data_IF_439496741386
#
_entry.id   IF_439496741386
#
_cell.length_a   1.000
_cell.length_b   1.000
_cell.length_c   1.000
_cell.angle_alpha   90.00
_cell.angle_beta   90.00
_cell.angle_gamma   90.00
#
_symmetry.space_group_name_H-M   'P 1'
#
loop_
_entity.id
_entity.type
_entity.pdbx_description
1 polymer ?
#
# COMPACT_ATOMS: atom_id res chain seq x y z
N UNK A 1 7.47 10.45 -21.77
CA UNK A 1 7.55 9.09 -20.66
C UNK A 1 7.44 9.52 -19.03
N UNK A 2 7.80 10.53 -18.29
CA UNK A 2 7.87 10.58 -16.95
C UNK A 2 6.44 10.63 -16.38
N UNK A 3 5.83 11.54 -16.84
CA UNK A 3 4.26 12.08 -16.54
C UNK A 3 3.62 10.62 -16.84
N UNK A 4 3.56 9.89 -17.54
CA UNK A 4 2.81 8.94 -17.38
C UNK A 4 3.49 7.52 -16.91
N UNK A 5 4.74 7.30 -16.56
CA UNK A 5 5.31 6.31 -15.21
C UNK A 5 5.18 6.62 -14.27
N UNK A 6 5.18 8.09 -13.54
CA UNK A 6 4.49 8.22 -12.55
C UNK A 6 2.69 8.17 -12.37
N UNK A 7 1.99 8.60 -13.72
CA UNK A 7 0.66 8.45 -13.25
C UNK A 7 0.49 6.47 -12.70
N UNK A 8 0.99 5.44 -13.89
CA UNK A 8 1.15 4.51 -13.82
C UNK A 8 1.38 3.99 -12.17
N UNK A 9 2.88 3.97 -11.36
CA UNK A 9 2.81 4.03 -10.34
C UNK A 9 1.85 4.61 -9.41
N UNK A 10 1.79 5.42 -9.54
CA UNK A 10 -0.39 6.29 -8.60
C UNK A 10 -0.98 5.43 -9.17
N UNK A 11 -1.44 5.04 -10.13
CA UNK A 11 -2.46 4.78 -9.79
C UNK A 11 -2.43 2.60 -9.49
N UNK A 12 -1.59 1.99 -9.95
CA UNK A 12 -1.28 0.60 -9.23
C UNK A 12 -1.00 0.59 -8.01
N UNK A 13 -0.20 1.28 -7.15
CA UNK A 13 -0.33 2.02 -5.81
C UNK A 13 -1.59 2.51 -5.40
N UNK A 14 -2.10 2.81 -5.68
CA UNK A 14 -3.48 3.43 -5.26
C UNK A 14 -4.56 2.25 -5.45
N UNK A 15 -4.78 1.76 -6.62
CA UNK A 15 -5.10 0.33 -6.34
C UNK A 15 -5.01 -0.47 -5.40
N UNK A 16 -3.62 -1.07 -5.22
CA UNK A 16 -3.00 -2.04 -4.33
C UNK A 16 -4.08 -1.61 -2.78
N UNK A 17 -3.86 -0.28 -2.15
CA UNK A 17 -4.68 0.04 -1.00
C UNK A 17 -5.90 0.17 -1.41
N UNK A 18 -6.65 0.01 -2.56
CA UNK A 18 -8.27 -0.19 -2.27
C UNK A 18 -8.60 -1.47 -2.06
N UNK A 19 -7.67 -2.67 -3.00
CA UNK A 19 -8.04 -4.33 -2.85
C UNK A 19 -7.63 -4.77 -1.66
N UNK A 20 -6.60 -4.05 -1.06
CA UNK A 20 -6.46 -4.56 0.35
C UNK A 20 -7.60 -3.83 1.49
N UNK A 21 -7.93 -2.94 1.04
CA UNK A 21 -9.05 -2.20 2.20
C UNK A 21 -10.18 -3.19 1.62
N UNK A 22 -10.74 -3.79 0.28
CA UNK A 22 -11.89 -4.05 0.05
C UNK A 22 -11.87 -5.08 0.66
N UNK A 23 -10.49 -6.13 0.85
CA UNK A 23 -10.55 -7.28 0.92
C UNK A 23 -10.70 -7.50 2.81
N UNK A 24 -9.97 -6.18 3.61
CA UNK A 24 -10.67 -6.23 4.92
C UNK A 24 -12.30 -5.94 5.29
N UNK A 25 -13.09 -5.99 4.20
CA UNK A 25 -14.53 -5.75 4.36
C UNK A 25 -15.23 -6.64 4.12
N UNK A 26 -14.44 -7.61 2.96
CA UNK A 26 -15.65 -8.11 2.51
C UNK A 26 -14.96 -10.01 2.66
N UNK A 27 -13.84 -10.31 3.09
CA UNK A 27 -13.48 -10.86 3.41
C UNK A 27 -12.84 -11.13 5.21
N UNK A 28 -13.51 -11.04 6.03
CA UNK A 28 -13.45 -10.19 7.52
C UNK A 28 -12.33 -11.83 7.95
N UNK A 29 -12.71 -12.88 7.73
CA UNK A 29 -12.19 -14.31 8.01
C UNK A 29 -10.79 -14.01 8.05
N UNK A 30 -10.43 -14.05 6.46
CA UNK A 30 -8.87 -13.71 5.94
C UNK A 30 -8.40 -12.49 6.83
N UNK A 31 -8.92 -11.22 6.52
CA UNK A 31 -8.55 -10.15 7.52
C UNK A 31 -8.15 -10.32 8.68
N UNK A 32 -9.29 -10.88 9.55
CA UNK A 32 -8.54 -11.27 10.73
C UNK A 32 -7.27 -12.37 11.07
N UNK A 33 -7.25 -13.60 10.03
CA UNK A 33 -5.95 -14.46 9.87
C UNK A 33 -5.12 -13.67 9.48
N UNK A 34 -4.43 -12.81 8.67
CA UNK A 34 -3.75 -12.32 8.39
C UNK A 34 -3.42 -10.82 9.49
N UNK A 35 -4.55 -9.93 10.44
CA UNK A 35 -4.11 -9.51 11.86
C UNK A 35 -3.65 -10.11 12.31
N UNK A 36 -3.63 -11.61 13.27
CA UNK A 36 -3.37 -12.39 13.85
C UNK A 36 -1.75 -12.91 13.44
N UNK A 37 -1.42 -13.10 12.46
CA UNK A 37 -0.09 -13.14 11.88
C UNK A 37 0.93 -12.06 11.84
N UNK A 38 0.07 -10.94 11.30
CA UNK A 38 0.94 -9.73 11.04
C UNK A 38 0.46 -8.65 11.97
N UNK A 39 -0.82 -8.47 12.76
CA UNK A 39 -0.74 -7.08 13.43
C UNK A 39 -1.02 -7.38 14.91
N UNK A 40 -0.58 -8.95 15.26
CA UNK A 40 0.03 -9.27 16.47
C UNK A 40 -1.49 -8.85 17.38
N UNK A 41 -2.73 -9.29 16.76
CA UNK A 41 -3.57 -8.86 17.30
C UNK A 41 -3.91 -7.56 17.56
N UNK A 42 -3.67 -7.03 17.63
CA UNK A 42 -4.16 -5.27 17.88
C UNK A 42 -5.44 -4.64 16.82
N UNK A 43 -5.50 -5.03 16.02
CA UNK A 43 -6.35 -5.32 14.81
C UNK A 43 -7.45 -6.34 14.93
N UNK A 44 -6.97 -7.26 15.73
CA UNK A 44 -8.44 -8.43 15.21
C UNK A 44 -10.03 -8.34 16.17
N UNK A 45 -9.86 -7.04 15.92
CA UNK A 45 -11.16 -6.66 16.18
C UNK A 45 -12.19 -6.86 14.84
N UNK A 46 -13.17 -7.36 14.96
CA UNK A 46 -14.62 -7.67 14.27
C UNK A 46 -14.87 -6.17 13.80
N UNK A 47 -15.01 -5.26 14.67
CA UNK A 47 -15.34 -3.45 14.32
C UNK A 47 -14.28 -2.94 13.42
N UNK A 48 -13.36 -3.02 14.21
CA UNK A 48 -12.05 -2.30 13.46
C UNK A 48 -11.17 -2.58 12.70
N UNK A 49 -11.83 -3.57 12.08
CA UNK A 49 -10.70 -4.07 10.85
C UNK A 49 -12.20 -3.50 9.61
N UNK A 50 -13.55 -3.42 9.29
CA UNK A 50 -13.48 -2.84 8.25
C UNK A 50 -13.78 -1.33 8.29
N UNK A 51 -13.74 -0.67 9.48
CA UNK A 51 -13.43 0.85 9.28
C UNK A 51 -12.22 1.09 8.80
N UNK A 52 -10.51 0.31 9.31
CA UNK A 52 -9.30 0.30 8.81
C UNK A 52 -9.54 -0.21 7.09
N UNK A 53 -10.20 -1.15 6.67
CA UNK A 53 -10.50 -1.25 5.32
C UNK A 53 -11.02 -0.31 4.87
N UNK A 54 -12.39 0.49 5.14
CA UNK A 54 -12.44 2.07 4.58
C UNK A 54 -11.61 2.86 4.54
N UNK A 55 -11.54 3.27 5.65
CA UNK A 55 -10.00 4.14 5.93
C UNK A 55 -8.44 3.76 4.61
N UNK A 56 -8.84 2.50 4.17
CA UNK A 56 -7.56 2.15 3.55
C UNK A 56 -8.23 2.09 2.02
N UNK A 57 -9.30 2.23 1.46
CA UNK A 57 -9.75 2.43 0.34
C UNK A 57 -9.99 3.85 0.01
N UNK A 58 -10.23 4.79 1.04
CA UNK A 58 -10.75 6.05 0.61
C UNK A 58 -8.95 6.92 0.55
N UNK A 59 -7.72 6.06 1.53
CA UNK A 59 -6.56 6.45 1.32
C UNK A 59 -5.99 5.72 -0.42
N UNK A 60 -6.36 5.06 -0.83
CA UNK A 60 -6.00 4.12 -2.03
C UNK A 60 -7.10 5.51 -3.49
N UNK A 61 -8.17 5.46 -3.31
CA UNK A 61 -8.70 6.49 -4.06
C UNK A 61 -8.02 8.06 -3.75
N UNK A 62 -7.63 8.46 -3.26
CA UNK A 62 -7.07 9.66 -2.82
C UNK A 62 -5.67 9.37 -3.76
N UNK A 63 -4.60 8.63 -3.38
CA UNK A 63 -3.53 8.48 -4.26
C UNK A 63 -4.03 8.53 -5.74
N UNK A 64 -4.79 7.27 -6.34
CA UNK A 64 -5.30 7.30 -7.44
C UNK A 64 -5.31 8.83 -8.14
N UNK A 65 -6.06 9.65 -7.63
CA UNK A 65 -6.91 10.77 -7.94
C UNK A 65 -5.73 12.24 -7.57
N UNK A 66 -4.69 11.52 -7.06
CA UNK A 66 -3.45 12.38 -6.93
C UNK A 66 -3.83 13.71 -5.90
N UNK A 67 -4.80 13.31 -5.00
CA UNK A 67 -5.10 14.27 -3.89
C UNK A 67 -4.10 14.36 -2.42
N UNK A 68 -4.13 15.86 -2.32
CA UNK A 68 -3.31 15.81 -0.51
C UNK A 68 -2.24 14.85 -0.83
N UNK A 69 -1.41 14.61 -1.59
CA UNK A 69 -0.02 14.10 -2.10
C UNK A 69 0.93 14.52 -0.93
N UNK A 70 1.27 15.80 0.01
CA UNK A 70 1.97 15.78 0.93
C UNK A 70 1.35 15.05 2.16
N UNK A 71 -0.02 14.55 2.16
CA UNK A 71 -0.20 13.47 3.24
C UNK A 71 -0.53 12.13 2.86
N UNK A 72 -1.08 11.97 1.55
CA UNK A 72 -1.61 10.62 1.55
C UNK A 72 -0.10 9.87 1.22
N UNK A 73 0.92 10.50 0.34
CA UNK A 73 1.95 9.46 0.14
C UNK A 73 2.59 9.10 1.23
N UNK A 74 3.02 9.96 2.28
CA UNK A 74 3.40 8.97 3.68
C UNK A 74 2.61 8.32 4.32
N UNK A 75 1.47 8.42 4.62
CA UNK A 75 0.58 7.99 4.78
C UNK A 75 0.53 6.31 4.02
N UNK A 76 0.33 6.06 2.61
CA UNK A 76 0.84 4.72 1.85
C UNK A 76 2.08 4.28 2.19
N UNK A 77 2.98 4.94 2.28
CA UNK A 77 4.71 4.74 2.67
C UNK A 77 5.05 3.68 3.99
N UNK A 78 4.00 4.39 4.67
CA UNK A 78 4.23 3.38 6.50
C UNK A 78 3.41 2.28 5.99
N UNK A 79 2.02 2.33 5.47
CA UNK A 79 1.30 1.08 5.14
C UNK A 79 1.81 -0.33 4.67
N UNK A 80 2.67 0.26 3.38
CA UNK A 80 3.30 -0.32 2.62
C UNK A 80 4.51 -1.08 3.31
N UNK A 81 5.33 -0.08 3.85
CA UNK A 81 6.12 -0.86 4.97
C UNK A 81 5.98 -1.40 5.81
N UNK A 82 4.69 -1.10 6.42
CA UNK A 82 4.42 -2.08 7.31
C UNK A 82 4.01 -3.53 6.52
N UNK A 83 3.51 -3.82 5.81
CA UNK A 83 3.26 -4.89 5.08
C UNK A 83 4.81 -5.49 4.29
N UNK A 84 5.75 -4.71 3.98
CA UNK A 84 7.10 -5.64 3.53
C UNK A 84 7.74 -5.84 5.42
N UNK A 85 7.66 -5.53 6.43
CA UNK A 85 8.28 -5.85 7.52
C UNK A 85 7.63 -6.91 7.76
N UNK A 86 6.04 -7.34 7.90
CA UNK A 86 5.44 -8.85 8.02
C UNK A 86 6.14 -9.43 7.52
N UNK A 87 6.50 -9.44 5.70
CA UNK A 87 7.04 -10.18 5.18
C UNK A 87 8.48 -10.47 4.89
N UNK A 88 9.03 -9.83 5.88
CA UNK A 88 10.81 -9.15 5.38
C UNK A 88 11.61 -11.02 5.39
N UNK A 89 10.79 -11.72 6.20
CA UNK A 89 12.14 -13.18 5.25
C UNK A 89 11.67 -13.65 4.18
N UNK A 90 10.34 -13.49 3.77
CA UNK A 90 10.23 -13.80 2.46
C UNK A 90 11.17 -12.96 1.06
N UNK A 91 11.53 -11.85 1.97
CA UNK A 91 12.04 -10.81 0.65
C UNK A 91 13.95 -11.29 0.67
N UNK A 92 14.29 -11.73 1.83
CA UNK A 92 15.62 -12.41 2.06
C UNK A 92 15.68 -13.53 1.55
N UNK A 93 14.91 -14.75 1.83
CA UNK A 93 14.93 -16.14 1.51
C UNK A 93 13.25 -16.50 0.79
N UNK A 94 13.77 -15.77 -0.26
CA UNK A 94 11.34 -16.02 -1.25
C UNK A 94 11.22 -17.14 -1.54
N UNK A 95 12.33 -18.68 -2.17
CA UNK A 95 12.68 -20.01 -1.94
C UNK A 95 12.47 -20.87 -0.58
N UNK A 96 13.19 -20.65 0.29
CA UNK A 96 12.34 -20.71 1.81
C UNK A 96 13.69 -22.10 1.58
N UNK A 97 14.94 -21.75 1.24
CA UNK A 97 15.87 -22.61 1.53
C UNK A 97 16.42 -22.67 2.81
N UNK A 98 16.14 -21.90 3.31
CA UNK A 98 16.95 -21.65 4.40
C UNK A 98 16.07 -21.43 5.46
N UNK A 99 15.13 -20.56 5.39
CA UNK A 99 14.19 -19.88 6.40
C UNK A 99 12.40 -20.50 6.25
N UNK A 100 11.65 -21.49 6.97
CA UNK A 100 10.61 -22.03 6.98
C UNK A 100 9.74 -20.96 7.24
N UNK A 101 8.77 -21.35 6.12
CA UNK A 101 7.11 -20.54 5.99
C UNK A 101 7.53 -19.31 4.85
N UNK A 102 8.61 -19.24 4.11
CA UNK A 102 8.33 -17.65 2.90
C UNK A 102 8.00 -18.14 1.94
N UNK A 103 7.60 -17.00 1.08
CA UNK A 103 6.74 -17.24 -0.15
C UNK A 103 7.58 -16.30 -0.94
N UNK A 104 7.89 -16.11 -2.07
CA UNK A 104 8.24 -15.64 -3.10
C UNK A 104 7.29 -14.58 -4.00
N UNK A 105 5.51 -15.21 -3.49
CA UNK A 105 4.81 -14.32 -4.08
C UNK A 105 5.00 -12.91 -3.12
N UNK A 106 5.78 -12.96 -1.74
CA UNK A 106 5.82 -11.48 -1.14
C UNK A 106 6.57 -10.66 -1.32
N UNK A 107 7.77 -11.13 -2.34
CA UNK A 107 8.76 -10.63 -2.70
C UNK A 107 8.48 -9.53 -3.72
N UNK A 108 7.36 -9.06 -4.03
CA UNK A 108 6.95 -7.42 -5.09
C UNK A 108 6.88 -6.44 -3.56
N UNK A 109 6.38 -6.97 -2.01
CA UNK A 109 6.52 -6.00 -1.47
C UNK A 109 7.52 -4.87 -1.24
N UNK A 110 8.92 -5.59 -1.85
CA UNK A 110 9.56 -4.77 -1.78
C UNK A 110 9.71 -3.69 -3.51
N UNK A 111 9.19 -4.23 -4.04
CA UNK A 111 9.03 -3.33 -5.26
C UNK A 111 8.07 -2.41 -5.14
N UNK A 112 6.78 -2.68 -4.31
CA UNK A 112 5.89 -1.61 -3.56
C UNK A 112 6.40 -0.57 -2.91
N UNK A 113 7.63 -1.28 -1.93
CA UNK A 113 8.60 0.27 -1.26
C UNK A 113 9.22 1.15 -2.01
N UNK A 114 9.80 0.44 -2.43
CA UNK A 114 10.51 1.42 -4.06
C UNK A 114 9.94 2.09 -4.66
N UNK A 115 8.43 1.55 -5.30
CA UNK A 115 7.43 2.71 -5.86
C UNK A 115 7.30 3.26 -5.23
N UNK A 116 6.92 3.46 -4.11
CA UNK A 116 6.19 4.20 -2.85
C UNK A 116 6.82 5.33 -3.25
N UNK A 117 7.93 5.08 -2.59
CA UNK A 117 9.37 6.44 -2.35
C UNK A 117 9.59 7.11 -3.19
N UNK A 118 9.95 6.27 -4.85
CA UNK A 118 9.50 7.15 -5.68
C UNK A 118 8.59 7.86 -6.15
N UNK A 119 7.27 7.28 -6.00
CA UNK A 119 6.02 8.31 -6.39
C UNK A 119 6.28 9.64 -4.64
N UNK A 120 6.66 9.32 -3.68
CA UNK A 120 6.71 10.64 -2.74
C UNK A 120 7.95 11.37 -2.92
N UNK A 121 8.96 11.28 -3.59
CA UNK A 121 10.58 11.93 -3.55
C UNK A 121 10.10 12.60 -5.19
N UNK A 122 9.39 12.20 -6.00
CA UNK A 122 8.95 12.69 -7.69
C UNK A 122 7.59 13.60 -7.36
N UNK A 123 7.09 13.53 -6.24
CA UNK A 123 5.84 14.32 -6.23
C UNK A 123 5.55 15.40 -6.83
N UNK A 124 6.40 16.14 -7.02
CA UNK A 124 6.23 17.91 -7.31
C UNK A 124 6.58 17.17 -9.37
N UNK A 125 7.01 16.28 -9.70
CA UNK A 125 6.78 16.12 -11.31
C UNK A 125 5.80 15.66 -11.96
N UNK A 126 4.60 14.89 -11.27
CA UNK A 126 3.67 14.42 -11.35
C UNK A 126 2.73 15.46 -11.69
N UNK A 127 2.56 15.39 -13.29
CA UNK A 127 1.64 16.96 -13.56
C UNK A 127 0.95 16.29 -13.61
N UNK A 128 0.02 14.88 -13.82
CA UNK A 128 -1.41 14.21 -13.60
C UNK A 128 -2.23 14.27 -12.68
N UNK A 129 -1.42 14.10 -11.64
CA UNK A 129 -2.14 14.27 -10.32
C UNK A 129 -3.36 15.50 -9.84
N UNK A 130 -4.51 15.22 -9.91
CA UNK A 130 -5.61 16.25 -9.82
C UNK A 130 -5.21 18.02 -9.24
N UNK A 131 -4.51 17.59 -7.67
CA UNK A 131 -4.21 18.34 -6.76
C UNK A 131 -2.97 19.38 -7.18
N UNK A 132 -2.23 19.03 -8.13
CA UNK A 132 -1.55 19.74 -8.80
C UNK A 132 -2.25 20.47 -10.24
N UNK A 133 -3.06 20.10 -10.79
CA UNK A 133 -4.36 20.84 -11.94
C UNK A 133 -4.88 21.90 -10.98
N UNK A 134 -5.29 22.03 -9.65
CA UNK A 134 -5.49 23.09 -9.44
C UNK A 134 -4.89 24.34 -8.48
N UNK A 135 -3.58 24.03 -8.60
CA UNK A 135 -2.67 25.03 -8.42
C UNK A 135 -2.44 26.13 -9.82
N UNK A 136 -3.00 27.29 -9.61
CA UNK A 136 -2.46 28.05 -10.53
C UNK A 136 -0.99 28.56 -10.41
N UNK A 137 -0.44 28.92 -11.57
CA UNK A 137 1.10 28.45 -12.01
C UNK A 137 1.89 30.15 -11.67
#
# INVERSE_FOLDING_TARGET
>A
MKNWTLLFLRISLGWLLVIWGADKIFNVEHGIAVANTFYFGFLASETLLPIAGAGQILLGLAVVLGLFRRWVYPVQLILNTASLVAVATSIIDPWGWFIDGTNALFYPSLIILAASLLVMGFRDEDRLALDKLRQPA
#
